data_IF_495606732834
#
_entry.id   IF_495606732834
#
_cell.length_a   1.000
_cell.length_b   1.000
_cell.length_c   1.000
_cell.angle_alpha   90.00
_cell.angle_beta   90.00
_cell.angle_gamma   90.00
#
_symmetry.space_group_name_H-M   'P 1'
#
loop_
_entity.id
_entity.type
_entity.pdbx_description
1 polymer ?
#
# COMPACT_ATOMS: atom_id res chain seq x y z
N UNK A 1 -9.85 8.21 -18.24
CA UNK A 1 -8.39 8.69 -17.56
C UNK A 1 -8.83 7.49 -16.18
N UNK A 2 -7.74 6.37 -16.55
CA UNK A 2 -7.89 5.31 -15.68
C UNK A 2 -6.16 5.36 -15.09
N UNK A 3 -6.69 5.51 -13.98
CA UNK A 3 -5.46 6.26 -12.67
C UNK A 3 -5.32 4.86 -12.29
N UNK A 4 -3.73 4.16 -12.75
CA UNK A 4 -2.79 3.36 -12.37
C UNK A 4 -3.10 3.58 -10.70
N UNK A 5 -3.70 3.55 -9.50
CA UNK A 5 -3.33 3.44 -8.47
C UNK A 5 -1.79 2.55 -8.01
N UNK A 6 -0.48 2.96 -8.25
CA UNK A 6 0.38 2.43 -7.17
C UNK A 6 0.12 2.50 -5.81
N UNK A 7 -0.81 1.10 -5.41
CA UNK A 7 -1.50 1.10 -3.64
C UNK A 7 0.12 1.04 -3.58
N UNK A 8 0.23 2.01 -2.43
CA UNK A 8 1.37 2.40 -1.57
C UNK A 8 1.78 0.65 -0.67
N UNK A 9 2.68 0.07 -0.10
CA UNK A 9 3.01 -1.03 0.24
C UNK A 9 2.42 -1.08 1.27
N UNK A 10 2.38 0.06 2.38
CA UNK A 10 1.31 0.30 3.28
C UNK A 10 -0.05 0.06 3.23
N UNK A 11 -0.89 0.48 2.09
CA UNK A 11 -2.09 0.19 1.65
C UNK A 11 -2.30 -1.00 1.21
N UNK A 12 -1.86 -1.56 0.98
CA UNK A 12 -2.18 -3.16 0.11
C UNK A 12 -1.74 -4.02 1.59
N UNK A 13 -0.91 -3.59 2.75
CA UNK A 13 -0.98 -4.21 3.76
C UNK A 13 -2.20 -4.12 4.34
N UNK A 14 -2.48 -2.92 4.69
CA UNK A 14 -4.14 -2.54 4.91
C UNK A 14 -5.06 -3.12 4.35
N UNK A 15 -5.19 -3.36 3.12
CA UNK A 15 -6.63 -4.18 2.64
C UNK A 15 -6.05 -5.52 2.86
N UNK A 16 -5.50 -6.14 2.98
CA UNK A 16 -5.15 -7.25 3.31
C UNK A 16 -5.86 -7.45 5.27
N UNK A 17 -5.01 -6.88 5.57
CA UNK A 17 -5.15 -7.24 7.22
C UNK A 17 -6.32 -7.11 7.76
N UNK A 18 -6.79 -5.43 7.74
CA UNK A 18 -8.20 -5.26 8.03
C UNK A 18 -9.73 -5.96 7.76
N UNK A 19 -9.54 -6.75 7.06
CA UNK A 19 -10.45 -7.58 6.53
C UNK A 19 -10.64 -8.88 7.52
N UNK A 20 -9.31 -9.51 7.85
CA UNK A 20 -8.97 -10.58 8.49
C UNK A 20 -9.35 -10.47 9.50
N UNK A 21 -9.07 -9.18 10.62
CA UNK A 21 -9.05 -8.42 11.75
C UNK A 21 -10.32 -8.21 11.89
N UNK A 22 -11.57 -7.83 11.20
CA UNK A 22 -12.68 -7.56 10.92
C UNK A 22 -13.66 -9.22 11.20
N UNK A 23 -12.83 -9.90 10.73
CA UNK A 23 -13.69 -11.20 11.28
C UNK A 23 -13.61 -11.81 12.21
N UNK A 24 -13.24 -11.51 13.06
CA UNK A 24 -12.68 -12.08 14.83
C UNK A 24 -13.74 -11.77 15.13
N UNK A 25 -14.87 -10.39 14.35
CA UNK A 25 -16.28 -10.17 15.31
C UNK A 25 -17.07 -11.23 15.02
N UNK A 26 -17.79 -12.19 15.86
CA UNK A 26 -18.92 -12.72 15.75
C UNK A 26 -19.86 -11.75 15.92
N UNK A 27 -20.44 -11.36 14.62
CA UNK A 27 -21.46 -10.51 14.79
C UNK A 27 -23.11 -11.70 14.91
N UNK A 28 -24.21 -11.72 15.63
CA UNK A 28 -24.95 -11.64 16.25
C UNK A 28 -25.98 -10.49 16.56
N UNK A 29 -27.38 -11.06 15.65
CA UNK A 29 -28.69 -9.68 15.74
C UNK A 29 -29.06 -9.88 16.97
N UNK A 30 -28.70 -10.66 18.08
CA UNK A 30 -29.60 -10.48 19.26
C UNK A 30 -28.50 -9.35 20.50
N UNK A 31 -29.30 -8.32 20.61
CA UNK A 31 -28.71 -7.65 21.67
C UNK A 31 -28.03 -7.84 23.32
N UNK A 32 -27.01 -8.40 23.05
CA UNK A 32 -26.64 -8.60 24.29
C UNK A 32 -25.27 -7.95 25.00
N UNK A 33 -26.07 -7.10 26.32
CA UNK A 33 -24.68 -5.98 26.84
C UNK A 33 -24.24 -6.84 27.46
N UNK A 34 -22.45 -7.11 27.26
CA UNK A 34 -21.57 -7.29 27.58
C UNK A 34 -21.40 -6.28 29.08
N UNK A 35 -21.03 -7.14 30.20
CA UNK A 35 -21.16 -6.76 31.75
C UNK A 35 -19.70 -7.08 31.89
N UNK A 36 -19.16 -6.25 32.73
CA UNK A 36 -17.34 -6.04 33.31
C UNK A 36 -17.24 -7.83 34.03
N UNK A 37 -17.77 -8.18 34.34
CA UNK A 37 -17.98 -9.49 35.40
C UNK A 37 -17.69 -10.72 34.44
N UNK A 38 -19.11 -10.78 33.28
CA UNK A 38 -19.13 -11.79 32.17
C UNK A 38 -17.69 -11.77 31.10
N UNK A 39 -17.39 -10.32 30.59
CA UNK A 39 -16.33 -9.97 29.91
C UNK A 39 -14.77 -11.08 30.59
N UNK A 40 -14.34 -10.24 32.30
CA UNK A 40 -13.67 -10.85 32.82
C UNK A 40 -13.51 -12.76 32.87
N UNK A 41 -14.75 -13.19 32.96
CA UNK A 41 -14.77 -14.48 33.22
C UNK A 41 -14.64 -14.96 31.75
N UNK A 42 -15.17 -14.66 30.84
CA UNK A 42 -14.81 -15.02 29.41
C UNK A 42 -12.92 -15.37 29.44
N UNK A 43 -12.81 -14.23 29.42
CA UNK A 43 -11.35 -14.15 29.37
C UNK A 43 -10.34 -15.01 30.03
N UNK A 44 -11.05 -15.30 30.93
CA UNK A 44 -10.55 -16.16 32.30
C UNK A 44 -10.68 -17.84 31.76
N UNK A 45 -12.06 -18.03 31.40
CA UNK A 45 -12.09 -19.16 30.81
C UNK A 45 -11.06 -19.42 29.55
N UNK A 46 -11.17 -18.53 28.80
CA UNK A 46 -10.28 -18.84 27.14
C UNK A 46 -9.26 -19.40 27.80
N UNK A 47 -8.42 -18.46 28.68
CA UNK A 47 -6.50 -18.34 29.38
C UNK A 47 -6.76 -19.61 29.95
N UNK A 48 -7.68 -20.11 30.90
CA UNK A 48 -7.62 -21.83 31.30
C UNK A 48 -7.84 -22.94 30.58
N UNK A 49 -8.59 -22.56 29.31
CA UNK A 49 -8.95 -23.87 28.41
C UNK A 49 -7.69 -23.68 27.97
N UNK A 50 -7.11 -22.31 26.87
CA UNK A 50 -5.76 -22.68 26.57
C UNK A 50 -4.05 -22.10 27.13
N UNK A 51 -4.08 -22.39 27.79
CA UNK A 51 -2.85 -21.94 28.76
C UNK A 51 -1.86 -21.52 27.64
N UNK A 52 -1.45 -22.43 26.79
CA UNK A 52 -0.09 -22.49 25.77
C UNK A 52 0.02 -21.23 24.78
N UNK A 53 -1.04 -20.69 24.97
CA UNK A 53 -1.55 -19.45 23.52
C UNK A 53 -0.98 -18.17 24.20
N UNK A 54 -0.43 -17.82 25.60
CA UNK A 54 -0.04 -16.81 26.31
C UNK A 54 -0.75 -15.59 26.34
N UNK A 55 -2.37 -15.93 26.23
CA UNK A 55 -2.88 -14.39 26.37
C UNK A 55 -2.74 -14.14 27.70
N UNK A 56 -2.90 -12.10 27.70
CA UNK A 56 -2.64 -11.56 28.90
C UNK A 56 -3.76 -10.58 28.89
N UNK A 57 -4.23 -10.79 30.48
CA UNK A 57 -5.72 -9.95 30.71
C UNK A 57 -4.83 -8.71 31.60
N UNK A 58 -5.28 -7.46 30.81
CA UNK A 58 -4.88 -5.94 31.60
C UNK A 58 -6.23 -5.04 31.74
N UNK A 59 -5.98 -4.33 32.50
CA UNK A 59 -7.26 -3.09 32.62
C UNK A 59 -6.00 -1.63 32.07
N UNK A 60 -6.83 -1.15 31.32
CA UNK A 60 -6.01 -0.40 30.94
C UNK A 60 -6.97 1.15 31.12
N UNK A 61 -6.76 2.48 30.98
CA UNK A 61 -7.32 3.34 31.37
C UNK A 61 -7.25 3.93 29.39
N UNK A 62 -8.47 4.30 28.64
CA UNK A 62 -8.60 4.83 27.81
C UNK A 62 -9.54 6.04 27.49
N UNK A 63 -9.34 6.80 26.79
CA UNK A 63 -10.12 7.98 26.55
C UNK A 63 -11.27 7.68 26.01
N UNK A 64 -12.18 8.27 26.45
CA UNK A 64 -13.75 8.08 25.88
C UNK A 64 -13.16 8.82 25.30
N UNK A 65 -13.51 9.15 23.24
CA UNK A 65 -13.15 10.03 22.04
C UNK A 65 -13.75 11.29 22.47
N UNK A 66 -14.36 11.94 23.04
CA UNK A 66 -15.28 13.21 23.01
C UNK A 66 -14.52 14.07 24.40
N UNK A 67 -13.72 13.66 25.31
CA UNK A 67 -13.20 14.34 26.25
C UNK A 67 -11.61 13.60 27.10
N UNK A 68 -10.61 14.63 26.87
CA UNK A 68 -9.54 13.91 27.29
C UNK A 68 -9.15 13.36 28.74
N UNK A 69 -10.34 13.73 29.88
CA UNK A 69 -10.55 13.65 31.17
C UNK A 69 -11.52 12.64 31.41
N UNK A 70 -12.44 11.91 30.41
CA UNK A 70 -13.25 10.87 30.47
C UNK A 70 -12.12 9.41 30.82
N UNK A 71 -11.53 9.04 31.58
CA UNK A 71 -10.95 7.76 31.18
C UNK A 71 -11.60 6.77 31.69
N UNK A 72 -12.15 5.78 31.07
CA UNK A 72 -13.01 4.68 31.56
C UNK A 72 -12.36 3.22 31.52
N UNK A 73 -12.27 2.02 32.24
CA UNK A 73 -11.16 1.25 32.46
C UNK A 73 -11.57 0.18 31.71
N UNK A 74 -11.21 0.04 30.48
CA UNK A 74 -11.13 -0.85 29.70
C UNK A 74 -10.66 -2.59 30.20
N UNK A 75 -11.32 -3.53 29.76
CA UNK A 75 -10.64 -4.86 29.96
C UNK A 75 -10.29 -5.35 28.53
N UNK A 76 -8.44 -5.22 28.69
CA UNK A 76 -8.02 -5.97 27.27
C UNK A 76 -7.36 -7.52 27.58
N UNK A 77 -7.98 -8.00 26.34
CA UNK A 77 -7.00 -9.30 26.24
C UNK A 77 -5.82 -9.76 25.27
N UNK A 78 -4.67 -9.46 25.26
CA UNK A 78 -3.28 -9.14 24.62
C UNK A 78 -2.68 -10.74 24.27
N UNK A 79 -2.74 -10.53 22.73
CA UNK A 79 -1.78 -11.59 22.33
C UNK A 79 -0.86 -10.95 21.11
N UNK A 80 0.90 -11.51 21.62
CA UNK A 80 2.09 -11.14 20.94
C UNK A 80 1.91 -13.01 19.81
N UNK A 81 1.96 -12.33 18.47
CA UNK A 81 1.75 -13.20 17.74
C UNK A 81 3.17 -13.45 17.40
N UNK A 82 4.44 -13.26 17.51
CA UNK A 82 6.10 -13.43 16.87
C UNK A 82 5.35 -11.99 15.57
N UNK A 83 7.31 -11.73 15.39
CA UNK A 83 7.63 -11.50 14.20
C UNK A 83 7.01 -9.36 14.41
N UNK A 84 7.48 -9.45 16.14
CA UNK A 84 6.99 -8.07 16.26
C UNK A 84 5.21 -7.38 15.95
N UNK A 85 4.62 -8.72 16.09
CA UNK A 85 2.80 -8.26 15.57
C UNK A 85 2.27 -9.11 16.95
N UNK A 86 1.27 -7.85 17.32
CA UNK A 86 0.12 -8.14 18.12
C UNK A 86 -1.29 -7.71 18.20
N UNK A 87 -2.25 -8.61 18.76
CA UNK A 87 -3.07 -8.26 18.72
C UNK A 87 -3.98 -7.62 20.20
N UNK A 88 -4.43 -7.06 20.15
CA UNK A 88 -5.43 -6.49 21.49
C UNK A 88 -6.49 -6.48 21.25
N UNK A 89 -7.98 -7.54 22.10
CA UNK A 89 -9.22 -7.17 22.13
C UNK A 89 -9.86 -6.15 23.40
N UNK A 90 -10.14 -5.47 23.09
CA UNK A 90 -10.20 -4.24 23.72
C UNK A 90 -11.91 -3.95 23.95
N UNK A 91 -12.48 -4.31 25.36
CA UNK A 91 -13.72 -3.76 25.67
C UNK A 91 -14.06 -2.94 27.31
N UNK A 92 -14.47 -2.05 26.92
CA UNK A 92 -15.17 -0.99 27.40
C UNK A 92 -16.55 -1.44 27.64
N UNK A 93 -17.05 -1.75 28.69
CA UNK A 93 -18.51 -2.13 29.11
C UNK A 93 -19.39 -1.01 29.08
N UNK A 94 -19.16 0.29 29.37
CA UNK A 94 -19.46 1.22 29.27
C UNK A 94 -19.80 1.72 28.04
N UNK A 95 -18.98 1.66 26.93
CA UNK A 95 -19.27 2.46 25.56
C UNK A 95 -20.31 1.82 24.96
N UNK A 96 -20.41 2.12 23.69
CA UNK A 96 -21.15 1.98 23.02
C UNK A 96 -20.46 0.73 21.70
N UNK A 97 -18.86 1.21 21.61
CA UNK A 97 -18.12 0.11 20.96
C UNK A 97 -17.06 -0.47 21.85
N UNK A 98 -17.00 -1.56 20.88
CA UNK A 98 -15.83 -2.40 21.33
C UNK A 98 -14.35 -2.18 20.30
N UNK A 99 -13.03 -2.66 20.55
CA UNK A 99 -12.30 -2.60 19.60
C UNK A 99 -11.17 -3.58 20.04
N UNK A 100 -10.93 -4.01 18.62
CA UNK A 100 -9.65 -4.84 18.55
C UNK A 100 -8.63 -3.97 17.40
N UNK A 101 -7.29 -3.72 18.69
CA UNK A 101 -6.44 -3.07 18.09
C UNK A 101 -5.35 -4.18 17.68
N UNK A 102 -4.97 -4.26 16.30
CA UNK A 102 -3.80 -5.00 15.87
C UNK A 102 -2.82 -4.27 15.12
N UNK A 103 -1.35 -4.67 15.25
CA UNK A 103 -0.59 -4.19 14.93
C UNK A 103 0.89 -4.68 14.44
N UNK A 104 1.19 -4.72 13.68
CA UNK A 104 2.32 -5.63 12.55
C UNK A 104 3.48 -4.35 11.63
N UNK A 105 4.62 -4.97 11.76
CA UNK A 105 5.79 -4.40 10.97
C UNK A 105 5.42 -3.88 9.84
N UNK A 106 4.25 -4.49 8.79
CA UNK A 106 4.05 -3.79 7.20
C UNK A 106 2.83 -3.10 7.46
N UNK A 107 1.95 -2.92 8.16
CA UNK A 107 1.14 -2.03 8.11
C UNK A 107 0.88 -0.93 9.54
N UNK A 108 1.70 -0.96 10.15
CA UNK A 108 1.63 -0.50 11.26
C UNK A 108 0.80 -0.72 12.26
N UNK A 109 0.10 0.30 12.74
CA UNK A 109 -1.43 0.18 13.98
C UNK A 109 -2.62 0.44 13.49
N UNK A 110 -3.26 -0.39 13.42
CA UNK A 110 -5.03 0.20 13.34
C UNK A 110 -5.80 -0.66 14.26
N UNK A 111 -7.05 0.02 14.45
CA UNK A 111 -8.34 -0.29 15.02
C UNK A 111 -9.34 -0.76 14.01
N UNK A 112 -10.19 -1.39 14.82
CA UNK A 112 -11.22 -2.44 13.87
C UNK A 112 -12.39 -2.08 15.10
N UNK A 113 -13.09 -0.83 15.26
CA UNK A 113 -14.50 -1.10 16.09
C UNK A 113 -15.82 -1.69 15.82
N UNK A 114 -16.54 -2.11 16.98
CA UNK A 114 -17.50 -3.14 16.45
C UNK A 114 -18.28 -2.39 17.64
N UNK A 115 -19.95 -2.22 16.81
CA UNK A 115 -21.29 -2.15 18.24
C UNK A 115 -20.43 -3.17 19.10
N UNK A 116 -20.89 -2.99 20.43
CA UNK A 116 -21.23 -4.01 21.46
C UNK A 116 -22.08 -5.03 21.55
N UNK A 117 -23.09 -4.34 20.94
CA UNK A 117 -24.53 -5.21 21.24
C UNK A 117 -24.95 -6.29 19.94
N UNK A 118 -23.84 -5.97 18.78
CA UNK A 118 -23.62 -6.92 17.91
C UNK A 118 -22.89 -8.22 18.02
N UNK A 119 -21.65 -8.51 19.14
CA UNK A 119 -20.99 -8.87 19.11
C UNK A 119 -21.44 -9.53 20.59
N UNK A 120 -21.33 -10.97 19.54
CA UNK A 120 -21.39 -12.27 20.61
C UNK A 120 -19.54 -12.75 21.33
N UNK A 121 -19.67 -12.32 22.92
CA UNK A 121 -18.52 -12.28 23.03
C UNK A 121 -17.61 -13.59 23.12
N UNK A 122 -18.29 -14.85 23.36
CA UNK A 122 -17.60 -16.35 23.47
C UNK A 122 -17.11 -16.58 22.24
N UNK A 123 -18.41 -16.45 20.71
CA UNK A 123 -17.71 -16.54 19.42
C UNK A 123 -16.62 -15.70 19.03
N UNK A 124 -16.73 -14.51 19.51
CA UNK A 124 -15.25 -13.99 18.87
C UNK A 124 -14.10 -14.27 19.70
N UNK A 125 -14.39 -14.86 20.94
CA UNK A 125 -13.00 -15.47 21.44
C UNK A 125 -12.48 -16.70 20.98
N UNK A 126 -13.39 -17.65 20.19
CA UNK A 126 -13.19 -18.22 19.66
C UNK A 126 -12.93 -17.83 18.28
N UNK A 127 -13.08 -17.04 17.30
CA UNK A 127 -12.38 -16.49 16.19
C UNK A 127 -11.33 -16.13 16.57
N UNK A 128 -10.76 -15.49 17.73
CA UNK A 128 -9.61 -14.76 17.82
C UNK A 128 -8.55 -16.10 18.15
N UNK A 129 -9.13 -17.12 18.79
CA UNK A 129 -7.66 -18.42 18.89
C UNK A 129 -7.34 -18.69 17.37
N UNK A 130 -8.98 -18.91 16.35
CA UNK A 130 -8.55 -19.41 15.26
C UNK A 130 -7.38 -18.68 14.17
N UNK A 131 -7.41 -17.10 14.59
CA UNK A 131 -6.70 -16.14 13.66
C UNK A 131 -5.47 -16.16 14.31
N UNK A 132 -5.70 -16.63 15.58
CA UNK A 132 -4.02 -16.79 15.83
C UNK A 132 -3.26 -17.87 15.37
N UNK A 133 -4.06 -19.19 15.59
CA UNK A 133 -3.71 -20.19 14.76
C UNK A 133 -3.11 -20.32 13.66
N UNK A 134 -4.39 -19.34 12.68
CA UNK A 134 -3.75 -19.22 11.26
C UNK A 134 -2.87 -17.69 10.96
N UNK A 135 -2.23 -16.85 11.69
CA UNK A 135 -1.35 -15.87 11.96
C UNK A 135 -0.22 -16.52 11.22
N UNK A 136 0.94 -17.87 11.35
CA UNK A 136 1.69 -17.63 10.49
C UNK A 136 1.31 -17.97 8.83
N UNK A 137 0.23 -18.03 8.51
CA UNK A 137 -0.41 -18.27 6.96
C UNK A 137 -0.86 -16.82 6.51
N UNK A 138 -1.42 -16.05 7.40
CA UNK A 138 -1.45 -15.08 7.04
C UNK A 138 -0.36 -14.03 7.07
N UNK A 139 0.74 -14.18 7.52
CA UNK A 139 1.85 -13.69 7.76
C UNK A 139 3.12 -14.14 6.34
N UNK A 140 2.88 -14.83 5.86
CA UNK A 140 3.32 -15.60 4.79
C UNK A 140 3.10 -15.00 3.33
N UNK A 141 1.42 -14.77 3.67
CA UNK A 141 0.79 -14.13 2.58
C UNK A 141 0.83 -12.82 2.52
N UNK A 142 1.07 -12.38 3.38
CA UNK A 142 1.20 -10.35 3.79
C UNK A 142 2.69 -10.95 3.15
N UNK A 143 3.55 -11.38 3.17
CA UNK A 143 4.91 -11.34 3.08
C UNK A 143 5.09 -11.56 1.41
N UNK A 144 4.44 -12.32 0.57
CA UNK A 144 4.35 -12.22 -0.67
C UNK A 144 3.34 -11.09 -1.21
N UNK A 145 2.94 -10.77 -0.93
CA UNK A 145 2.20 -9.39 -1.56
C UNK A 145 3.20 -8.29 -1.45
N UNK A 146 4.24 -8.30 -0.17
CA UNK A 146 5.15 -7.22 -0.28
C UNK A 146 6.53 -7.27 -1.45
N UNK A 147 6.66 -8.40 -1.48
CA UNK A 147 7.39 -9.42 -2.29
C UNK A 147 7.20 -8.87 -3.92
N UNK A 148 6.29 -9.14 -3.85
CA UNK A 148 5.33 -9.13 -5.23
C UNK A 148 5.65 -7.75 -5.66
N UNK A 149 5.25 -6.53 -4.97
CA UNK A 149 5.06 -5.23 -4.83
C UNK A 149 6.79 -4.40 -5.06
N UNK A 150 7.64 -4.84 -4.57
CA UNK A 150 8.95 -4.99 -4.52
C UNK A 150 9.32 -5.27 -5.48
N UNK A 151 9.42 -5.99 -6.04
CA UNK A 151 9.50 -7.05 -7.37
C UNK A 151 9.16 -5.68 -8.38
N UNK A 152 7.87 -5.74 -8.73
CA UNK A 152 7.45 -4.71 -9.88
C UNK A 152 8.05 -3.31 -9.39
N UNK A 153 8.34 -2.81 -8.83
CA UNK A 153 8.81 -1.16 -8.18
C UNK A 153 10.44 -1.76 -8.43
N UNK A 154 11.09 -2.87 -8.58
CA UNK A 154 12.67 -2.60 -8.89
C UNK A 154 12.63 -2.66 -10.56
N UNK A 155 11.84 -3.86 -11.04
CA UNK A 155 11.59 -4.09 -12.69
C UNK A 155 11.48 -2.80 -13.32
N UNK A 156 10.11 -2.00 -12.73
CA UNK A 156 10.47 -0.39 -12.90
C UNK A 156 11.31 0.32 -13.04
N UNK A 157 12.45 0.71 -11.90
CA UNK A 157 13.45 1.16 -11.72
C UNK A 157 14.58 0.65 -12.87
N UNK A 158 14.69 -0.37 -12.92
CA UNK A 158 15.56 -0.99 -13.85
C UNK A 158 15.11 -0.57 -15.22
N UNK A 159 14.18 -0.66 -15.69
CA UNK A 159 13.52 0.13 -17.02
C UNK A 159 14.06 1.51 -17.20
N UNK A 160 14.04 2.10 -16.08
CA UNK A 160 13.84 3.00 -16.11
C UNK A 160 15.32 4.15 -16.19
N UNK A 161 15.65 3.08 -15.83
CA UNK A 161 17.34 3.54 -15.50
C UNK A 161 18.48 2.89 -16.71
N UNK A 162 17.80 1.77 -17.51
CA UNK A 162 17.82 1.18 -18.73
C UNK A 162 17.34 2.41 -19.58
N UNK A 163 16.62 3.34 -19.62
CA UNK A 163 16.19 4.26 -20.57
C UNK A 163 17.42 5.49 -20.44
N UNK A 164 16.99 5.76 -19.08
CA UNK A 164 18.32 6.70 -19.10
C UNK A 164 19.82 6.46 -19.60
N UNK A 165 20.27 5.06 -19.20
CA UNK A 165 21.35 5.00 -19.78
C UNK A 165 21.88 5.19 -21.31
N UNK A 166 20.95 4.23 -22.10
CA UNK A 166 20.70 4.11 -23.67
C UNK A 166 20.58 5.90 -23.90
N UNK A 167 20.02 6.43 -23.64
CA UNK A 167 19.41 7.75 -24.24
C UNK A 167 20.43 8.72 -24.15
N UNK A 168 21.31 8.59 -22.69
CA UNK A 168 22.58 9.41 -22.40
C UNK A 168 23.47 9.01 -23.29
N UNK A 169 24.16 7.45 -23.28
CA UNK A 169 24.75 7.30 -24.14
C UNK A 169 24.67 7.45 -25.76
N UNK A 170 23.57 7.46 -26.37
CA UNK A 170 23.39 7.84 -27.47
C UNK A 170 23.31 9.69 -27.82
N UNK A 171 22.49 10.41 -27.11
CA UNK A 171 22.88 11.54 -26.96
C UNK A 171 24.28 12.12 -26.73
N UNK A 172 24.83 11.43 -25.91
CA UNK A 172 26.72 12.48 -25.64
C UNK A 172 27.66 12.12 -26.68
N UNK A 173 27.43 10.89 -28.08
CA UNK A 173 27.87 10.58 -28.88
C UNK A 173 27.76 11.69 -29.79
N UNK A 174 26.51 12.66 -29.78
CA UNK A 174 26.01 13.66 -30.69
C UNK A 174 26.69 14.96 -29.61
N UNK A 175 26.89 16.49 -30.76
CA UNK A 175 27.28 17.46 -30.45
C UNK A 175 26.12 18.36 -29.55
N UNK A 176 25.18 17.72 -29.78
CA UNK A 176 24.21 18.67 -29.38
C UNK A 176 23.32 18.62 -27.89
N UNK A 177 22.85 19.73 -27.75
CA UNK A 177 22.61 19.80 -26.11
C UNK A 177 21.52 19.27 -25.68
N UNK A 178 21.16 18.35 -24.78
CA UNK A 178 19.89 17.79 -24.28
C UNK A 178 19.66 17.69 -22.40
N UNK A 179 18.17 17.04 -22.80
CA UNK A 179 17.58 16.96 -21.46
C UNK A 179 16.49 16.22 -21.16
N UNK A 180 16.52 15.10 -20.54
CA UNK A 180 15.49 14.00 -20.13
C UNK A 180 14.87 14.04 -19.27
N UNK A 181 13.60 14.50 -19.50
CA UNK A 181 12.69 14.92 -17.79
C UNK A 181 12.20 13.16 -18.03
N UNK A 182 11.44 12.99 -17.07
CA UNK A 182 11.15 11.59 -16.53
C UNK A 182 9.68 11.87 -15.99
N UNK A 183 8.58 11.08 -15.96
CA UNK A 183 7.17 10.78 -15.51
C UNK A 183 7.26 9.23 -15.10
N UNK A 184 6.02 9.31 -14.47
CA UNK A 184 5.75 8.38 -14.27
C UNK A 184 5.63 7.06 -15.08
N UNK A 185 4.88 7.19 -16.10
CA UNK A 185 5.16 6.09 -17.38
C UNK A 185 5.82 6.73 -18.50
N UNK A 186 6.38 7.81 -18.77
CA UNK A 186 6.85 8.28 -19.88
C UNK A 186 7.80 9.09 -20.00
N UNK A 187 8.43 9.63 -20.68
CA UNK A 187 9.98 10.02 -20.71
C UNK A 187 9.84 11.21 -21.86
N UNK A 188 10.07 12.13 -21.65
CA UNK A 188 10.18 13.47 -22.84
C UNK A 188 12.20 13.78 -23.08
N UNK A 189 12.06 13.82 -24.25
CA UNK A 189 13.79 13.84 -24.45
C UNK A 189 13.81 15.43 -25.22
N UNK A 190 13.93 16.37 -24.61
CA UNK A 190 14.63 17.54 -25.30
C UNK A 190 15.79 17.27 -25.78
N UNK A 191 16.02 17.82 -27.35
CA UNK A 191 16.93 18.02 -28.08
C UNK A 191 17.14 19.53 -28.31
N UNK A 192 18.40 20.76 -28.41
CA UNK A 192 18.61 21.65 -28.80
C UNK A 192 19.65 21.61 -29.82
N UNK A 193 19.40 22.11 -30.87
CA UNK A 193 20.44 22.31 -32.14
C UNK A 193 21.20 23.60 -32.57
N UNK A 194 22.08 23.70 -32.73
CA UNK A 194 22.96 25.34 -32.92
C UNK A 194 22.43 26.23 -33.79
N UNK A 195 21.29 26.02 -34.25
CA UNK A 195 20.12 27.19 -35.20
C UNK A 195 19.03 27.25 -34.45
N UNK A 196 19.15 27.43 -32.83
CA UNK A 196 18.02 27.54 -32.20
C UNK A 196 17.06 26.48 -32.08
N UNK A 197 16.68 25.32 -32.85
CA UNK A 197 16.05 24.47 -32.99
C UNK A 197 15.62 23.59 -31.57
N UNK A 198 14.80 23.05 -31.12
CA UNK A 198 14.76 22.08 -30.41
C UNK A 198 13.40 21.26 -30.77
N UNK A 199 14.08 19.94 -30.64
CA UNK A 199 12.72 18.55 -30.93
C UNK A 199 12.61 18.14 -29.38
N UNK A 200 11.30 17.50 -29.45
CA UNK A 200 10.99 17.06 -28.21
C UNK A 200 10.26 15.89 -28.45
N UNK A 201 10.81 14.83 -27.70
CA UNK A 201 10.04 13.46 -28.23
C UNK A 201 10.01 12.83 -27.26
N UNK A 202 8.79 12.80 -26.58
CA UNK A 202 7.59 11.88 -25.49
C UNK A 202 7.92 10.37 -26.30
N UNK A 203 8.49 9.56 -25.37
CA UNK A 203 7.96 8.45 -25.30
C UNK A 203 7.57 7.38 -24.46
N UNK A 204 6.71 6.41 -24.50
CA UNK A 204 6.93 5.49 -23.10
C UNK A 204 7.59 4.28 -22.96
N UNK A 205 7.31 3.85 -21.46
CA UNK A 205 7.87 2.60 -21.03
C UNK A 205 8.18 1.54 -21.75
N UNK A 206 6.34 1.30 -22.23
CA UNK A 206 6.17 0.29 -23.29
C UNK A 206 6.79 -0.09 -24.59
N UNK A 207 6.74 0.90 -25.32
CA UNK A 207 7.33 1.48 -26.63
C UNK A 207 8.48 1.71 -27.11
N UNK A 208 9.78 1.64 -25.37
CA UNK A 208 10.96 2.37 -25.78
C UNK A 208 11.84 1.23 -26.43
N UNK A 209 11.86 -0.03 -25.91
CA UNK A 209 12.39 -1.02 -26.53
C UNK A 209 12.80 -1.26 -27.72
N UNK A 210 11.19 -1.06 -28.38
CA UNK A 210 11.24 -1.22 -30.14
C UNK A 210 12.14 -0.34 -30.60
N UNK A 211 11.80 1.43 -30.32
CA UNK A 211 12.13 2.57 -30.87
C UNK A 211 13.48 3.00 -30.48
N UNK A 212 13.79 3.06 -29.55
CA UNK A 212 15.05 3.64 -29.20
C UNK A 212 16.80 3.24 -30.06
N UNK A 213 16.52 2.50 -30.98
CA UNK A 213 17.60 1.99 -31.58
C UNK A 213 17.17 2.88 -32.88
N UNK A 214 16.65 3.15 -33.20
CA UNK A 214 15.97 4.22 -34.49
C UNK A 214 16.12 5.14 -34.02
N UNK A 215 16.41 6.15 -32.77
CA UNK A 215 16.64 7.50 -32.39
C UNK A 215 17.27 7.76 -32.84
N UNK A 216 18.67 7.73 -32.97
CA UNK A 216 20.05 8.44 -33.62
C UNK A 216 19.19 8.73 -35.20
N UNK A 217 18.82 7.25 -35.95
CA UNK A 217 18.42 7.55 -37.40
C UNK A 217 17.33 8.73 -37.40
N UNK A 218 15.90 8.62 -36.32
CA UNK A 218 14.94 9.67 -36.24
C UNK A 218 15.89 10.86 -36.12
N UNK A 219 16.71 11.40 -35.10
CA UNK A 219 17.48 12.45 -35.09
C UNK A 219 18.32 13.42 -36.43
N UNK A 220 18.93 12.47 -37.01
CA UNK A 220 19.58 12.75 -37.95
C UNK A 220 18.98 12.94 -39.77
N UNK A 221 17.48 12.32 -39.52
CA UNK A 221 16.77 12.66 -40.64
C UNK A 221 15.75 14.17 -40.23
N UNK A 222 15.34 14.13 -39.21
CA UNK A 222 14.94 15.56 -38.43
C UNK A 222 15.91 16.67 -38.22
N UNK A 223 16.97 16.67 -38.36
CA UNK A 223 18.17 17.77 -38.18
C UNK A 223 18.42 18.04 -39.58
N UNK A 224 18.42 17.27 -40.89
CA UNK A 224 18.67 17.38 -42.11
C UNK A 224 17.56 17.93 -42.70
N UNK A 225 16.14 17.63 -42.54
CA UNK A 225 15.10 18.15 -43.13
C UNK A 225 14.50 19.85 -42.32
N UNK A 226 15.12 19.99 -41.11
CA UNK A 226 15.37 20.85 -39.94
C UNK A 226 15.96 21.95 -40.79
N UNK A 227 17.34 21.58 -41.70
CA UNK A 227 18.05 22.49 -42.38
C UNK A 227 17.70 22.91 -43.19
N UNK A 228 16.80 22.18 -44.06
CA UNK A 228 16.07 22.99 -45.91
C UNK A 228 15.24 23.81 -44.94
N UNK A 229 14.60 23.61 -43.79
CA UNK A 229 13.29 24.96 -43.36
C UNK A 229 14.31 26.26 -43.54
N UNK A 230 13.36 27.51 -44.60
CA UNK A 230 14.16 28.58 -44.18
C UNK A 230 13.38 29.54 -43.30
N UNK A 231 11.88 28.78 -42.62
CA UNK A 231 11.60 29.35 -41.51
C UNK A 231 10.96 28.89 -40.41
N UNK A 232 10.76 29.39 -39.09
CA UNK A 232 10.30 28.23 -37.87
C UNK A 232 8.84 28.02 -37.99
N UNK A 233 9.00 26.31 -38.13
CA UNK A 233 7.22 25.37 -38.39
C UNK A 233 7.27 24.84 -36.67
N UNK A 234 5.92 24.77 -36.45
CA UNK A 234 5.80 23.66 -35.46
C UNK A 234 5.30 22.97 -35.89
N UNK A 235 5.35 21.41 -35.76
CA UNK A 235 5.16 20.04 -36.12
C UNK A 235 5.04 19.45 -35.20
N UNK A 236 3.55 18.75 -35.05
CA UNK A 236 2.84 17.49 -34.18
C UNK A 236 2.73 16.67 -34.55
N UNK A 237 2.90 15.20 -34.17
CA UNK A 237 2.56 14.02 -34.81
C UNK A 237 1.32 14.41 -33.76
N UNK A 238 -0.19 14.03 -34.14
CA UNK A 238 -0.94 13.66 -33.55
C UNK A 238 -1.00 11.87 -33.47
N UNK A 239 -1.28 11.17 -32.36
CA UNK A 239 -1.34 9.94 -32.62
C UNK A 239 -2.74 9.53 -32.25
N UNK A 240 -3.48 8.77 -33.57
CA UNK A 240 -4.99 8.54 -33.92
C UNK A 240 -5.38 7.41 -33.00
N UNK A 241 -4.80 6.82 -32.67
CA UNK A 241 -5.00 5.51 -32.00
C UNK A 241 -5.23 5.51 -30.22
N UNK A 242 -5.85 6.92 -29.80
CA UNK A 242 -6.39 7.18 -28.50
C UNK A 242 -8.01 7.03 -28.60
N UNK A 243 -8.35 6.79 -29.97
CA UNK A 243 -10.05 7.28 -29.64
C UNK A 243 -10.79 5.49 -29.85
#
# INVERSE_FOLDING_TARGET
MQENFVTSKSDACCNFWQPLVKKIYAQNADVIFLRKRDVLAAFKRLQNAKPNYGFEISYKQESKGYRDCDKSQVICLRKSLGGAALIEFLVDCDAKYLSIRFSHIDVGNFNVPCERCWCNLDATLENLVKFVDEFPNYNEQSSRIIMEIEKEQKLKEIVQNTIRATVSHIMNSTKHQWKLFESENSFLLEVAFDKGYTIQMSFDIQNYLERISALQNVLKQTENFLKEIPFPISIKALDNRRL
#
